data_IF_969016478138
#
_entry.id   IF_969016478138
#
_cell.length_a   1.000
_cell.length_b   1.000
_cell.length_c   1.000
_cell.angle_alpha   90.00
_cell.angle_beta   90.00
_cell.angle_gamma   90.00
#
_symmetry.space_group_name_H-M   'P 1'
#
loop_
_entity.id
_entity.type
_entity.pdbx_description
1 polymer ?
#
# COMPACT_ATOMS: atom_id res chain seq x y z
N UNK A 1 24.63 5.18 -4.94
CA UNK A 1 23.67 5.26 -5.48
C UNK A 1 22.40 5.07 -4.93
N UNK A 2 22.05 5.73 -5.11
CA UNK A 2 20.10 5.15 -4.66
C UNK A 2 19.62 3.81 -5.06
N UNK A 3 18.86 3.47 -4.00
CA UNK A 3 18.34 1.96 -4.35
C UNK A 3 17.28 2.11 -3.16
N UNK A 4 16.01 0.78 -3.97
CA UNK A 4 15.44 0.56 -2.87
C UNK A 4 15.10 -0.64 -2.37
N UNK A 5 15.09 -1.37 -0.96
CA UNK A 5 15.14 -2.65 -0.63
C UNK A 5 13.49 -2.86 -0.17
N UNK A 6 13.06 -3.71 -0.32
CA UNK A 6 11.97 -4.05 0.14
C UNK A 6 11.94 -4.82 0.98
N UNK A 7 11.88 -4.36 2.19
CA UNK A 7 11.34 -5.17 3.57
C UNK A 7 10.73 -6.30 3.60
N UNK A 8 9.19 -5.99 3.73
CA UNK A 8 7.89 -6.94 3.92
C UNK A 8 7.35 -6.50 2.77
N UNK A 9 6.33 -7.18 2.52
CA UNK A 9 4.83 -7.05 1.72
C UNK A 9 3.88 -8.05 2.85
N UNK A 10 2.89 -7.71 3.44
CA UNK A 10 2.04 -7.74 4.28
C UNK A 10 0.76 -7.72 3.80
N UNK A 11 -0.12 -8.68 3.82
CA UNK A 11 -1.57 -9.03 3.32
C UNK A 11 -2.54 -7.64 4.55
N UNK A 12 -3.49 -7.19 3.74
CA UNK A 12 -4.00 -6.12 5.10
C UNK A 12 -4.95 -6.94 5.83
N UNK A 13 -4.54 -6.57 6.60
CA UNK A 13 -5.82 -7.12 8.34
C UNK A 13 -6.86 -6.69 7.82
N UNK A 14 -7.76 -7.13 7.86
CA UNK A 14 -9.19 -6.53 7.25
C UNK A 14 -10.09 -6.80 9.29
N UNK A 15 -10.25 -5.98 9.82
CA UNK A 15 -11.43 -6.12 10.56
C UNK A 15 -12.96 -5.99 10.08
N UNK A 16 -13.91 -5.98 10.99
CA UNK A 16 -15.20 -5.97 10.72
C UNK A 16 -15.44 -4.43 10.01
N UNK A 17 -15.18 -3.78 11.17
CA UNK A 17 -15.12 -2.06 10.80
C UNK A 17 -14.42 -1.87 9.54
N UNK A 18 -13.30 -2.29 9.55
CA UNK A 18 -12.61 -1.80 8.08
C UNK A 18 -13.22 -2.17 7.05
N UNK A 19 -14.09 -3.51 6.92
CA UNK A 19 -14.46 -4.05 6.03
C UNK A 19 -16.20 -2.89 5.84
N UNK A 20 -16.96 -2.93 6.98
CA UNK A 20 -18.11 -1.75 6.50
C UNK A 20 -17.70 -0.52 6.40
N UNK A 21 -16.19 0.38 6.76
CA UNK A 21 -15.89 1.77 5.76
C UNK A 21 -15.86 1.06 4.20
N UNK A 22 -14.83 0.24 4.28
CA UNK A 22 -14.93 -0.33 2.88
C UNK A 22 -16.03 -0.46 1.50
N UNK A 23 -17.11 -1.22 2.17
CA UNK A 23 -18.33 -1.15 1.70
C UNK A 23 -19.02 0.25 1.38
N UNK A 24 -18.81 0.92 2.32
CA UNK A 24 -19.55 2.56 2.08
C UNK A 24 -18.86 2.91 1.56
N UNK A 25 -17.49 3.11 1.50
CA UNK A 25 -16.41 3.87 0.18
C UNK A 25 -16.69 3.66 -1.01
N UNK A 26 -17.17 2.26 -1.13
CA UNK A 26 -17.03 1.80 -2.72
C UNK A 26 -18.31 2.04 -3.29
N UNK A 27 -19.29 1.63 -2.33
CA UNK A 27 -20.95 1.38 -3.21
C UNK A 27 -21.79 2.33 -2.01
N UNK A 28 -21.55 3.22 -1.43
CA UNK A 28 -22.44 4.75 -0.94
C UNK A 28 -23.25 3.74 0.11
N UNK A 29 -23.39 5.21 0.99
CA UNK A 29 -24.32 4.34 1.95
C UNK A 29 -26.07 3.60 1.74
N UNK A 30 -26.43 3.98 0.28
CA UNK A 30 -27.55 3.21 -0.35
C UNK A 30 -26.91 1.75 -0.75
N UNK A 31 -25.60 1.55 -0.58
CA UNK A 31 -25.55 -0.33 -0.45
C UNK A 31 -26.41 -1.19 0.14
N UNK A 32 -27.03 -0.69 1.78
CA UNK A 32 -27.67 -1.35 2.73
C UNK A 32 -29.45 -1.56 2.15
N UNK A 33 -29.87 -0.21 1.47
CA UNK A 33 -30.96 -0.71 0.70
C UNK A 33 -30.86 -1.31 -0.73
N UNK A 34 -30.20 -1.88 -0.85
CA UNK A 34 -29.74 -3.06 -2.70
C UNK A 34 -30.94 -3.88 -1.85
N UNK A 35 -31.30 -4.76 -3.02
CA UNK A 35 -31.56 -5.95 -2.85
C UNK A 35 -30.54 -7.17 -2.86
N UNK A 36 -31.61 -8.50 -2.55
CA UNK A 36 -30.28 -9.16 -1.32
C UNK A 36 -29.19 -9.70 -2.48
N UNK A 37 -29.88 -9.86 -3.83
CA UNK A 37 -28.27 -10.55 -5.03
C UNK A 37 -27.53 -9.21 -5.30
N UNK A 38 -27.95 -7.60 -5.25
CA UNK A 38 -27.03 -7.11 -5.53
C UNK A 38 -26.18 -6.27 -3.96
N UNK A 39 -26.65 -6.51 -2.91
CA UNK A 39 -25.77 -6.93 -1.59
C UNK A 39 -25.02 -7.86 -1.84
N UNK A 40 -24.81 -8.88 -2.09
CA UNK A 40 -24.14 -10.42 -1.96
C UNK A 40 -23.02 -9.57 -2.81
N UNK A 41 -23.83 -9.19 -3.79
CA UNK A 41 -22.21 -8.82 -4.96
C UNK A 41 -21.25 -7.70 -4.85
N UNK A 42 -21.87 -6.67 -3.99
CA UNK A 42 -21.48 -5.69 -3.15
C UNK A 42 -20.35 -6.17 -2.56
N UNK A 43 -20.48 -6.87 -1.87
CA UNK A 43 -19.88 -7.68 -0.42
C UNK A 43 -18.83 -8.40 -1.13
N UNK A 44 -19.06 -9.34 -2.21
CA UNK A 44 -18.34 -9.92 -2.73
C UNK A 44 -16.79 -9.21 -3.44
N UNK A 45 -17.86 -8.35 -4.04
CA UNK A 45 -16.42 -7.52 -4.85
C UNK A 45 -15.61 -6.26 -3.60
N UNK A 46 -16.16 -5.78 -2.71
CA UNK A 46 -15.16 -5.39 -1.60
C UNK A 46 -14.04 -6.65 -0.79
N UNK A 47 -14.72 -7.65 -0.34
CA UNK A 47 -13.84 -8.79 0.01
C UNK A 47 -12.58 -8.64 -1.28
N UNK A 48 -12.91 -8.83 -2.54
CA UNK A 48 -11.97 -9.20 -3.19
C UNK A 48 -10.83 -8.19 -3.52
N UNK A 49 -11.49 -6.41 -3.34
CA UNK A 49 -10.74 -5.72 -3.21
C UNK A 49 -9.80 -5.54 -2.48
N UNK A 50 -10.11 -5.87 -0.40
CA UNK A 50 -9.23 -5.87 0.00
C UNK A 50 -8.59 -6.85 0.14
N UNK A 51 -8.43 -8.06 -0.48
CA UNK A 51 -7.96 -9.07 -0.38
C UNK A 51 -6.83 -8.82 -1.13
N UNK A 52 -6.72 -8.14 -2.12
CA UNK A 52 -6.00 -7.73 -3.35
C UNK A 52 -5.08 -6.27 -2.56
N UNK A 53 -5.29 -5.88 -1.47
CA UNK A 53 -4.36 -4.72 -0.89
C UNK A 53 -3.28 -5.21 -0.25
N UNK A 54 -1.92 -4.91 -0.25
CA UNK A 54 -0.91 -4.90 0.56
C UNK A 54 0.01 -3.68 1.23
N UNK A 55 0.39 -4.06 2.81
CA UNK A 55 1.45 -2.85 2.81
C UNK A 55 2.39 -3.53 2.52
N UNK A 56 3.19 -2.57 2.09
CA UNK A 56 4.65 -3.10 1.78
C UNK A 56 5.44 -1.66 2.04
N UNK A 57 6.32 -2.29 2.99
CA UNK A 57 7.85 -1.74 3.62
C UNK A 57 9.05 -1.73 2.95
N UNK A 58 9.51 -0.68 2.69
CA UNK A 58 10.61 -0.02 2.42
C UNK A 58 11.58 0.65 2.56
N UNK A 59 12.96 -0.25 2.35
CA UNK A 59 14.04 1.30 2.91
C UNK A 59 14.33 1.93 1.59
N UNK A 60 14.61 2.87 1.34
CA UNK A 60 15.53 3.58 -0.14
C UNK A 60 16.79 4.11 0.78
N UNK A 61 17.61 3.53 0.18
CA UNK A 61 19.29 3.80 0.36
C UNK A 61 19.67 4.72 -0.23
N UNK A 62 20.49 5.70 0.47
CA UNK A 62 21.47 6.84 -0.38
C UNK A 62 20.23 7.78 -1.22
N UNK A 63 19.37 8.00 -0.78
CA UNK A 63 18.23 8.67 -1.33
C UNK A 63 18.43 10.16 -1.48
N UNK A 64 17.99 10.46 -2.70
CA UNK A 64 17.93 12.10 -3.21
C UNK A 64 16.29 12.96 -2.26
N UNK A 65 16.77 14.22 -2.68
CA UNK A 65 15.44 14.84 -1.84
C UNK A 65 14.49 15.17 -1.76
N UNK A 66 14.13 14.73 -3.16
CA UNK A 66 12.77 14.85 -4.39
C UNK A 66 12.54 13.51 -4.78
N UNK A 67 11.37 12.92 -4.61
CA UNK A 67 10.79 11.30 -4.46
C UNK A 67 9.93 11.28 -5.03
N UNK A 68 8.92 10.88 -5.81
CA UNK A 68 7.53 11.19 -6.09
C UNK A 68 7.10 9.57 -5.36
N UNK A 69 6.66 9.36 -4.61
CA UNK A 69 5.67 8.18 -4.15
C UNK A 69 5.12 7.45 -5.08
N UNK A 70 4.51 8.28 -6.13
CA UNK A 70 3.55 7.62 -7.59
C UNK A 70 4.45 7.19 -8.57
N UNK A 71 5.62 6.96 -8.16
CA UNK A 71 6.55 6.02 -8.97
C UNK A 71 6.77 4.46 -8.31
N UNK A 72 6.44 4.60 -7.45
CA UNK A 72 6.09 3.12 -6.11
C UNK A 72 4.65 2.73 -6.84
N UNK A 73 4.65 1.15 -7.36
CA UNK A 73 3.42 0.63 -7.93
C UNK A 73 3.52 -0.92 -8.65
N UNK A 74 2.68 -1.58 -9.16
CA UNK A 74 2.47 -2.38 -9.83
C UNK A 74 2.22 -2.20 -11.39
N UNK A 75 2.85 -2.29 -12.66
CA UNK A 75 2.38 -2.05 -13.89
C UNK A 75 1.36 -3.54 -14.35
N UNK A 76 -0.02 -3.38 -15.32
CA UNK A 76 -0.80 -4.26 -15.84
C UNK A 76 -0.07 -4.63 -16.85
N UNK A 77 0.95 -3.50 -17.67
CA UNK A 77 1.00 -4.27 -19.07
C UNK A 77 2.41 -3.90 -19.13
N UNK A 78 3.35 -4.11 -18.14
CA UNK A 78 4.88 -4.00 -18.35
C UNK A 78 5.81 -3.46 -17.62
N UNK A 79 7.11 -2.65 -18.07
CA UNK A 79 8.05 -2.16 -16.78
C UNK A 79 7.92 -0.90 -16.70
N UNK A 80 6.79 -0.22 -17.12
CA UNK A 80 6.48 1.58 -16.79
C UNK A 80 5.27 1.59 -16.47
N UNK A 81 5.02 2.31 -15.12
CA UNK A 81 3.39 2.69 -14.67
C UNK A 81 2.96 3.68 -15.70
N UNK A 82 1.42 2.77 -16.02
CA UNK A 82 0.64 3.69 -16.92
C UNK A 82 -0.10 4.59 -16.17
N UNK A 83 -1.06 5.43 -16.39
CA UNK A 83 -2.45 5.94 -16.00
C UNK A 83 -3.45 5.40 -15.20
N UNK A 84 -3.49 4.33 -15.57
CA UNK A 84 -4.72 3.29 -15.08
C UNK A 84 -3.95 2.60 -13.90
N UNK A 85 -2.74 2.43 -13.79
CA UNK A 85 -1.85 1.66 -12.83
C UNK A 85 -2.18 1.83 -10.98
N UNK A 86 -1.92 1.22 -10.21
CA UNK A 86 -2.48 1.36 -8.97
C UNK A 86 -0.77 2.13 -8.36
N UNK A 87 -0.90 2.61 -7.76
CA UNK A 87 0.68 3.28 -7.22
C UNK A 87 0.64 3.24 -5.60
N UNK A 88 1.09 3.74 -4.69
CA UNK A 88 1.68 3.87 -3.44
C UNK A 88 -0.08 4.59 -2.88
N UNK A 89 -0.23 4.19 -2.01
CA UNK A 89 -1.31 4.48 -1.31
C UNK A 89 -1.03 5.20 0.25
N UNK A 90 -1.41 5.78 0.97
CA UNK A 90 -1.02 5.90 2.02
C UNK A 90 0.00 6.20 2.74
N UNK A 91 1.17 6.81 2.06
CA UNK A 91 2.16 6.51 2.68
C UNK A 91 2.67 7.38 4.20
N UNK A 92 3.76 6.57 4.88
CA UNK A 92 3.96 6.94 5.96
C UNK A 92 5.41 6.78 6.10
N UNK A 93 6.41 7.95 6.32
CA UNK A 93 7.70 7.62 7.21
C UNK A 93 8.19 7.46 8.32
N UNK A 94 8.84 6.59 8.61
CA UNK A 94 9.08 5.50 9.68
C UNK A 94 10.60 6.09 10.15
N UNK A 95 10.68 6.17 11.37
CA UNK A 95 12.07 6.26 11.77
C UNK A 95 13.00 5.19 11.47
N UNK A 96 14.55 4.87 11.48
CA UNK A 96 15.34 4.32 11.05
C UNK A 96 14.77 2.71 11.48
N UNK A 97 14.29 2.49 12.54
CA UNK A 97 13.94 1.04 13.18
C UNK A 97 12.74 0.90 12.56
N UNK A 98 12.00 1.36 12.34
CA UNK A 98 10.47 1.25 12.06
C UNK A 98 9.48 1.12 13.17
N UNK A 99 9.54 1.58 13.91
CA UNK A 99 9.18 1.53 15.17
C UNK A 99 7.79 2.91 15.80
N UNK A 100 8.16 4.00 14.67
CA UNK A 100 8.11 5.32 14.84
C UNK A 100 8.00 6.00 13.47
N UNK A 101 6.86 6.94 13.68
CA UNK A 101 6.73 7.77 12.40
C UNK A 101 7.88 8.86 12.63
N UNK A 102 8.21 8.81 11.77
CA UNK A 102 9.65 10.12 12.08
C UNK A 102 9.53 11.52 11.23
N UNK A 103 8.30 11.46 10.51
CA UNK A 103 7.77 13.10 9.58
C UNK A 103 6.95 12.27 8.71
N UNK A 104 6.16 13.69 8.39
CA UNK A 104 4.87 13.76 7.76
C UNK A 104 5.21 13.92 6.33
N UNK A 105 5.87 14.57 5.90
CA UNK A 105 6.46 14.56 4.34
C UNK A 105 7.78 13.89 4.44
N UNK A 106 8.00 13.71 3.11
CA UNK A 106 9.25 12.89 2.72
C UNK A 106 10.63 13.76 2.75
N UNK A 107 10.76 14.96 2.05
CA UNK A 107 11.80 15.81 2.44
C UNK A 107 11.89 16.09 4.14
N UNK A 108 11.33 16.08 4.88
CA UNK A 108 11.55 16.07 6.27
C UNK A 108 12.24 15.26 6.88
N UNK A 109 12.80 14.10 6.61
CA UNK A 109 13.25 12.95 6.60
C UNK A 109 14.81 13.23 6.93
N UNK A 110 15.26 12.76 7.90
CA UNK A 110 17.30 12.96 8.43
C UNK A 110 17.61 11.88 8.43
N UNK A 111 18.66 12.20 7.33
CA UNK A 111 19.89 11.37 7.04
C UNK A 111 19.60 10.56 5.50
N UNK A 112 20.70 9.83 4.99
CA UNK A 112 20.83 9.51 3.98
C UNK A 112 20.02 8.33 3.18
N UNK A 113 19.28 7.88 4.67
CA UNK A 113 18.16 6.80 4.18
C UNK A 113 16.77 6.98 4.80
N UNK A 114 16.11 6.52 3.89
CA UNK A 114 14.51 6.72 4.42
C UNK A 114 13.49 5.68 4.27
N UNK A 115 13.13 4.77 5.56
CA UNK A 115 11.95 3.64 5.66
C UNK A 115 10.80 4.32 5.77
N UNK A 116 10.10 3.91 4.91
CA UNK A 116 8.85 4.17 4.11
C UNK A 116 7.82 2.77 4.31
N UNK A 117 6.85 3.05 4.46
CA UNK A 117 5.75 2.36 4.35
C UNK A 117 3.69 2.65 3.59
N UNK A 118 4.07 1.71 2.76
CA UNK A 118 2.71 2.16 1.73
C UNK A 118 1.49 1.40 1.53
N UNK A 119 0.35 1.66 1.14
CA UNK A 119 -0.49 0.51 0.55
C UNK A 119 -0.64 0.41 -0.93
N UNK A 120 -0.61 -0.70 -1.50
CA UNK A 120 -0.43 -1.05 -2.72
C UNK A 120 -1.50 -1.67 -3.16
N UNK A 121 -2.59 -1.15 -4.03
CA UNK A 121 -3.96 -1.94 -4.21
C UNK A 121 -3.72 -2.88 -5.77
N UNK A 122 -4.78 -3.66 -5.95
CA UNK A 122 -4.51 -4.62 -7.28
C UNK A 122 -3.11 -5.81 -6.92
N UNK A 123 -2.57 -6.01 -5.95
CA UNK A 123 -1.33 -6.61 -5.83
C UNK A 123 -1.66 -7.50 -6.48
N UNK A 124 -0.32 -8.03 -7.44
CA UNK A 124 0.14 -9.36 -8.12
C UNK A 124 1.09 -10.00 -7.50
N UNK A 125 1.10 -10.70 -7.00
CA UNK A 125 2.02 -11.91 -6.30
C UNK A 125 3.39 -11.83 -7.43
N UNK A 126 4.52 -11.99 -7.22
CA UNK A 126 5.85 -12.71 -8.08
C UNK A 126 6.30 -11.52 -9.67
N UNK A 127 4.92 -10.15 -9.36
CA UNK A 127 5.20 -9.29 -10.25
C UNK A 127 6.17 -8.55 -9.36
N UNK A 128 7.32 -7.87 -10.35
CA UNK A 128 8.52 -6.91 -9.54
C UNK A 128 7.06 -5.53 -9.22
N UNK A 129 7.78 -4.92 -8.04
CA UNK A 129 7.43 -3.70 -7.29
C UNK A 129 7.78 -2.60 -8.64
N UNK A 130 7.52 -1.92 -9.18
CA UNK A 130 8.14 -0.49 -9.64
C UNK A 130 8.75 0.37 -8.76
N UNK A 131 9.66 0.70 -9.20
CA UNK A 131 10.20 1.74 -8.36
C UNK A 131 11.17 3.42 -8.78
N UNK A 132 11.34 4.16 -8.26
CA UNK A 132 12.37 5.59 -8.95
C UNK A 132 13.39 4.97 -9.13
N UNK A 133 13.63 3.96 -8.87
CA UNK A 133 15.43 3.07 -9.44
C UNK A 133 14.77 1.92 -10.08
N UNK A 134 14.26 1.84 -10.37
CA UNK A 134 13.87 0.56 -11.41
C UNK A 134 13.05 -0.54 -10.76
N UNK A 135 12.80 -1.62 -11.54
CA UNK A 135 11.81 -2.75 -10.90
C UNK A 135 12.93 -3.65 -9.82
N UNK A 136 11.88 -3.98 -8.62
CA UNK A 136 12.21 -4.99 -7.32
C UNK A 136 11.48 -5.94 -7.48
N UNK A 137 11.84 -7.39 -7.26
CA UNK A 137 11.12 -8.40 -7.09
C UNK A 137 10.68 -8.21 -5.91
N UNK A 138 9.76 -8.32 -5.17
CA UNK A 138 9.10 -8.48 -3.89
C UNK A 138 8.99 -9.44 -3.21
N UNK A 139 9.53 -9.79 -1.91
CA UNK A 139 9.53 -11.06 -1.20
C UNK A 139 8.39 -11.87 -0.91
N UNK A 140 8.07 -12.84 -0.40
CA UNK A 140 6.83 -13.93 -0.39
C UNK A 140 5.77 -13.12 1.11
N UNK A 141 5.32 -12.63 0.81
CA UNK A 141 3.04 -12.12 1.52
C UNK A 141 3.96 -12.69 3.17
N UNK A 142 4.52 -11.95 4.45
CA UNK A 142 4.42 -12.17 5.50
C UNK A 142 2.78 -12.19 6.33
N UNK A 143 2.69 -12.01 7.30
CA UNK A 143 1.67 -11.80 8.10
C UNK A 143 2.16 -10.14 8.57
N UNK A 144 1.38 -9.34 8.65
CA UNK A 144 1.78 -8.17 9.11
C UNK A 144 2.64 -7.85 10.42
N UNK A 145 3.14 -7.13 10.63
CA UNK A 145 3.78 -6.82 11.98
C UNK A 145 2.73 -5.99 12.71
N UNK A 146 3.04 -6.28 14.20
CA UNK A 146 2.03 -5.43 14.57
C UNK A 146 2.70 -4.23 15.13
N UNK A 147 3.25 -3.85 14.58
CA UNK A 147 4.08 -2.52 14.81
C UNK A 147 3.60 -1.83 13.68
N UNK A 148 3.37 -2.26 12.04
CA UNK A 148 2.72 -1.87 11.17
C UNK A 148 1.16 -1.21 11.46
N UNK A 149 0.70 -2.33 11.81
CA UNK A 149 -0.81 -2.03 11.73
C UNK A 149 -1.14 -1.49 12.63
N UNK A 150 -0.50 -0.73 13.90
CA UNK A 150 -0.41 0.64 14.08
C UNK A 150 0.02 1.60 13.77
N UNK A 151 0.67 1.69 12.80
CA UNK A 151 1.89 2.68 12.16
C UNK A 151 0.74 3.69 11.25
N UNK A 152 0.38 2.47 10.36
CA UNK A 152 0.02 2.71 9.08
C UNK A 152 -1.45 2.50 9.29
N UNK A 153 -2.25 2.74 9.97
CA UNK A 153 -3.74 2.46 9.08
C UNK A 153 -4.08 2.30 7.73
N UNK A 154 -4.98 1.81 7.40
CA UNK A 154 -5.58 1.81 5.66
C UNK A 154 -6.59 2.34 6.18
N UNK A 155 -6.91 3.65 5.21
CA UNK A 155 -8.55 4.31 5.33
C UNK A 155 -8.86 4.39 3.75
N UNK A 156 -10.09 3.19 3.87
CA UNK A 156 -10.98 3.48 2.46
C UNK A 156 -11.19 4.31 2.05
N UNK A 157 -10.99 4.73 0.22
CA UNK A 157 -11.53 5.47 -0.55
C UNK A 157 -12.83 5.31 -0.99
#
# INVERSE_FOLDING_TARGET
MPNVKIIGVHPLDVSEELHDQAVTAQHGLIALDLDPERRERALAMTNDSLASIVLVEVVVVDRERHMYMGDFGQSAAGDTLGPDDEVAYGEVFLSATGEERAANHYEDLEGPDARIAFYLHGYRPRRPILTPYGPVDPPLLTPTPYRLTRLVPYEPR
#
